data_IF_529730629142
#
_entry.id   IF_529730629142
#
_cell.length_a   1.000
_cell.length_b   1.000
_cell.length_c   1.000
_cell.angle_alpha   90.00
_cell.angle_beta   90.00
_cell.angle_gamma   90.00
#
_symmetry.space_group_name_H-M   'P 1'
#
loop_
_entity.id
_entity.type
_entity.pdbx_description
1 polymer ?
#
# COMPACT_ATOMS: atom_id res chain seq x y z
N UNK A 1 28.16 2.50 2.99
CA UNK A 1 27.03 2.89 2.88
C UNK A 1 26.05 3.68 4.49
N UNK A 2 25.48 4.93 4.38
CA UNK A 2 25.35 5.45 5.69
C UNK A 2 24.03 5.12 6.28
N UNK A 3 24.29 4.95 8.02
CA UNK A 3 23.42 4.72 8.66
C UNK A 3 21.90 5.19 8.09
N UNK A 4 21.82 5.96 7.89
CA UNK A 4 20.42 6.80 7.65
C UNK A 4 20.35 6.71 6.52
N UNK A 5 20.54 6.24 4.99
CA UNK A 5 20.33 6.06 4.32
C UNK A 5 19.95 4.43 4.46
N UNK A 6 20.26 3.51 4.66
CA UNK A 6 20.35 2.18 4.91
C UNK A 6 18.90 1.97 5.81
N UNK A 7 18.79 2.66 6.31
CA UNK A 7 17.33 2.60 7.53
C UNK A 7 15.91 3.41 6.62
N UNK A 8 16.68 4.04 5.40
CA UNK A 8 15.73 4.99 4.87
C UNK A 8 15.02 3.91 3.52
N UNK A 9 16.39 3.02 2.94
CA UNK A 9 15.88 2.06 2.15
C UNK A 9 14.98 1.00 2.62
N UNK A 10 15.41 0.51 4.21
CA UNK A 10 14.33 -0.53 4.43
C UNK A 10 13.10 0.08 4.61
N UNK A 11 12.48 1.16 5.05
CA UNK A 11 11.50 1.43 4.78
C UNK A 11 10.52 1.67 3.95
N UNK A 12 11.64 1.83 2.67
CA UNK A 12 11.00 1.74 1.29
C UNK A 12 10.50 0.16 0.88
N UNK A 13 11.89 -0.36 1.39
CA UNK A 13 11.16 -1.56 0.89
C UNK A 13 9.78 -2.32 1.41
N UNK A 14 9.96 -1.98 2.89
CA UNK A 14 8.35 -2.48 3.47
C UNK A 14 7.48 -1.52 3.18
N UNK A 15 7.28 -0.49 2.46
CA UNK A 15 6.50 0.35 2.24
C UNK A 15 5.79 -0.32 0.59
N UNK A 16 7.41 -0.87 -0.03
CA UNK A 16 6.70 -1.70 -1.61
C UNK A 16 5.85 -2.56 -0.89
N UNK A 17 6.03 -3.69 -0.10
CA UNK A 17 5.68 -5.03 0.25
C UNK A 17 4.49 -4.85 0.44
N UNK A 18 4.04 -3.76 1.35
CA UNK A 18 2.51 -3.71 1.98
C UNK A 18 1.50 -2.99 0.79
N UNK A 19 2.45 -2.17 0.01
CA UNK A 19 1.50 -1.80 -1.08
C UNK A 19 1.45 -2.48 -2.23
N UNK A 20 1.74 -3.90 -2.40
CA UNK A 20 1.72 -4.73 -3.16
C UNK A 20 0.71 -5.63 -2.62
N UNK A 21 0.59 -5.53 -1.47
CA UNK A 21 -0.15 -6.74 -0.63
C UNK A 21 -1.75 -6.52 -0.46
N UNK A 22 -1.72 -4.83 -0.40
CA UNK A 22 -2.82 -3.94 -0.62
C UNK A 22 -3.88 -3.69 -1.59
N UNK A 23 -2.88 -3.94 -2.59
CA UNK A 23 -3.51 -3.40 -4.44
C UNK A 23 -3.72 -5.29 -4.35
N UNK A 24 -3.52 -6.40 -4.15
CA UNK A 24 -3.89 -7.82 -4.43
C UNK A 24 -5.07 -7.82 -3.47
N UNK A 25 -5.13 -7.50 -2.30
CA UNK A 25 -6.03 -7.83 -1.75
C UNK A 25 -7.15 -7.01 -2.68
N UNK A 26 -7.16 -5.92 -2.89
CA UNK A 26 -8.57 -5.68 -3.50
C UNK A 26 -8.75 -5.86 -4.87
N UNK A 27 -7.89 -6.15 -5.33
CA UNK A 27 -7.97 -7.01 -6.92
C UNK A 27 -9.01 -8.61 -6.69
N UNK A 28 -8.59 -9.05 -5.62
CA UNK A 28 -9.04 -10.52 -4.66
C UNK A 28 -10.64 -10.44 -4.66
N UNK A 29 -10.90 -8.76 -4.24
CA UNK A 29 -12.39 -8.32 -3.56
C UNK A 29 -13.10 -8.34 -4.58
N UNK A 30 -12.43 -7.49 -5.52
CA UNK A 30 -12.84 -6.69 -7.30
C UNK A 30 -13.23 -8.42 -8.15
N UNK A 31 -12.59 -9.63 -8.12
CA UNK A 31 -12.95 -10.99 -8.26
C UNK A 31 -14.00 -11.67 -7.76
N UNK A 32 -13.95 -11.60 -6.27
CA UNK A 32 -15.08 -11.86 -5.43
C UNK A 32 -16.62 -11.28 -5.98
N UNK A 33 -16.59 -9.99 -6.49
CA UNK A 33 -17.65 -9.11 -6.53
C UNK A 33 -17.92 -9.34 -8.02
N UNK A 34 -17.17 -9.53 -9.03
CA UNK A 34 -17.23 -10.19 -10.16
C UNK A 34 -18.32 -11.29 -10.42
N UNK A 35 -17.65 -12.43 -10.08
CA UNK A 35 -18.05 -14.01 -9.78
C UNK A 35 -19.80 -13.65 -8.65
N UNK A 36 -20.02 -12.89 -8.08
CA UNK A 36 -21.35 -12.70 -7.09
C UNK A 36 -22.09 -11.98 -8.22
N UNK A 37 -21.88 -10.51 -8.78
CA UNK A 37 -23.04 -10.17 -9.57
C UNK A 37 -22.81 -10.91 -11.24
N UNK A 38 -22.16 -11.69 -12.04
CA UNK A 38 -21.91 -11.51 -12.93
C UNK A 38 -22.01 -11.03 -14.21
N UNK A 39 -21.43 -9.91 -14.30
CA UNK A 39 -21.73 -8.83 -15.21
C UNK A 39 -20.33 -9.45 -16.34
N UNK A 40 -20.63 -9.09 -17.51
CA UNK A 40 -20.08 -9.22 -18.34
C UNK A 40 -18.20 -8.50 -18.32
N UNK A 41 -18.45 -7.46 -18.27
CA UNK A 41 -17.12 -6.51 -17.82
C UNK A 41 -17.40 -5.78 -16.38
N UNK A 42 -16.23 -6.06 -15.43
CA UNK A 42 -16.05 -5.76 -14.29
C UNK A 42 -14.87 -4.60 -14.04
N UNK A 43 -14.84 -3.32 -13.52
CA UNK A 43 -13.43 -2.60 -13.20
C UNK A 43 -13.49 -2.55 -11.37
N UNK A 44 -12.22 -3.12 -11.61
CA UNK A 44 -12.02 -3.02 -10.22
C UNK A 44 -11.22 -1.60 -10.00
N UNK A 45 -12.01 -0.53 -9.54
CA UNK A 45 -11.33 0.70 -9.35
C UNK A 45 -11.12 0.68 -7.61
N UNK A 46 -9.91 1.74 -7.99
CA UNK A 46 -9.07 2.20 -6.67
C UNK A 46 -8.96 3.76 -6.75
N UNK A 47 -10.01 4.21 -5.74
CA UNK A 47 -10.34 6.24 -5.29
C UNK A 47 -10.29 6.87 -6.52
N UNK A 48 -11.25 5.60 -7.66
CA UNK A 48 -12.04 6.58 -8.81
C UNK A 48 -10.81 6.37 -10.15
N UNK A 49 -9.46 5.78 -9.84
CA UNK A 49 -8.84 4.89 -11.30
C UNK A 49 -9.24 3.55 -11.26
N UNK A 50 -8.92 3.31 -12.44
CA UNK A 50 -9.44 1.76 -12.92
C UNK A 50 -8.16 1.18 -12.96
N UNK A 51 -7.79 0.03 -12.22
CA UNK A 51 -6.75 -0.58 -11.83
C UNK A 51 -6.57 -1.83 -12.14
N UNK A 52 -7.61 -2.47 -12.64
CA UNK A 52 -7.69 -4.01 -13.21
C UNK A 52 -9.37 -4.15 -13.37
N UNK A 53 -9.03 -4.49 -14.92
CA UNK A 53 -10.71 -4.67 -15.27
C UNK A 53 -10.80 -6.25 -15.85
N UNK A 54 -11.85 -6.90 -15.34
CA UNK A 54 -12.25 -8.35 -15.63
C UNK A 54 -13.16 -7.87 -16.38
N UNK A 55 -12.89 -8.71 -17.71
CA UNK A 55 -13.81 -9.27 -18.99
C UNK A 55 -13.92 -10.77 -18.10
N UNK A 56 -15.22 -11.25 -18.73
CA UNK A 56 -15.73 -12.58 -18.84
C UNK A 56 -15.56 -13.07 -20.63
N UNK A 57 -14.55 -14.16 -20.12
CA UNK A 57 -14.08 -14.46 -22.28
C UNK A 57 -14.59 -16.42 -21.34
N UNK A 58 -15.61 -16.86 -22.20
CA UNK A 58 -16.17 -18.44 -22.42
C UNK A 58 -16.13 -18.84 -21.16
N UNK A 59 -16.82 -18.04 -19.76
CA UNK A 59 -17.37 -18.56 -18.51
C UNK A 59 -15.92 -18.28 -17.61
N UNK A 60 -14.88 -17.68 -18.29
CA UNK A 60 -13.55 -17.02 -16.94
C UNK A 60 -13.83 -16.36 -17.50
N UNK A 61 -13.28 -15.55 -16.14
CA UNK A 61 -12.72 -13.74 -16.14
C UNK A 61 -11.45 -13.74 -16.38
N UNK A 62 -10.59 -13.21 -16.96
CA UNK A 62 -9.88 -12.95 -17.59
C UNK A 62 -9.40 -11.25 -16.95
N UNK A 63 -8.59 -11.15 -16.64
CA UNK A 63 -8.27 -10.31 -15.96
C UNK A 63 -6.74 -9.51 -16.31
N UNK A 64 -6.77 -8.24 -17.10
CA UNK A 64 -5.89 -7.27 -17.68
C UNK A 64 -5.98 -6.20 -16.81
N UNK A 65 -4.55 -5.96 -16.52
CA UNK A 65 -3.93 -5.16 -15.32
C UNK A 65 -3.10 -3.53 -16.34
N UNK A 66 -4.11 -3.09 -15.52
CA UNK A 66 -3.18 -1.77 -16.03
C UNK A 66 -2.05 -0.85 -15.22
N UNK A 67 -1.27 -1.55 -16.00
CA UNK A 67 0.42 -1.49 -15.31
C UNK A 67 0.55 -0.20 -15.14
N UNK A 68 -0.16 0.99 -15.69
CA UNK A 68 0.53 2.85 -15.44
C UNK A 68 -0.48 2.72 -13.97
N UNK A 69 -1.55 2.59 -14.09
CA UNK A 69 -2.19 2.99 -12.95
C UNK A 69 -1.67 2.54 -11.42
N UNK A 70 -1.66 0.99 -11.89
CA UNK A 70 -0.84 -0.23 -10.60
C UNK A 70 0.32 0.49 -10.27
N UNK A 71 1.22 0.80 -11.24
CA UNK A 71 2.40 1.11 -11.08
C UNK A 71 2.28 2.83 -9.92
N UNK A 72 1.43 3.74 -10.50
CA UNK A 72 1.50 4.82 -9.86
C UNK A 72 0.79 4.66 -8.05
N UNK A 73 -0.11 3.50 -8.29
CA UNK A 73 -0.95 3.61 -6.98
C UNK A 73 0.24 3.12 -5.57
N UNK A 74 0.88 2.22 -5.97
CA UNK A 74 1.87 1.67 -5.71
C UNK A 74 3.01 2.76 -5.18
N UNK A 75 3.55 3.28 -5.94
CA UNK A 75 4.91 4.63 -5.10
C UNK A 75 3.85 5.67 -5.01
N UNK A 76 2.48 5.83 -5.04
CA UNK A 76 1.82 6.75 -4.17
C UNK A 76 1.57 5.80 -2.34
N UNK A 77 1.02 4.81 -2.52
CA UNK A 77 0.98 4.17 -1.29
C UNK A 77 2.04 4.00 -0.30
N UNK A 78 3.32 3.51 -1.30
CA UNK A 78 4.72 3.51 -0.74
C UNK A 78 5.12 4.86 -0.03
N UNK A 79 4.95 6.15 -0.56
CA UNK A 79 5.44 7.30 -0.14
C UNK A 79 4.44 7.88 1.34
N UNK A 80 3.60 7.68 1.01
CA UNK A 80 2.18 7.66 2.64
C UNK A 80 2.66 7.28 3.70
N UNK A 81 3.26 5.82 3.22
CA UNK A 81 3.46 4.66 4.40
C UNK A 81 5.12 5.02 4.55
N UNK A 82 5.90 5.90 3.86
CA UNK A 82 7.44 6.21 4.48
C UNK A 82 7.10 7.31 5.48
N UNK A 83 6.17 8.25 4.79
CA UNK A 83 5.85 9.80 5.50
C UNK A 83 4.99 9.42 7.13
N UNK A 84 4.16 8.27 7.41
CA UNK A 84 3.45 8.33 8.31
C UNK A 84 4.61 6.88 9.52
N UNK A 85 5.58 6.30 8.92
CA UNK A 85 6.64 5.73 9.51
C UNK A 85 7.70 6.56 10.03
N UNK A 86 7.94 7.75 9.24
CA UNK A 86 8.97 8.85 9.68
C UNK A 86 8.21 9.42 10.73
N UNK A 87 6.89 9.88 10.50
CA UNK A 87 5.81 10.79 11.68
C UNK A 87 5.73 9.99 12.82
N UNK A 88 5.69 8.86 12.73
CA UNK A 88 5.44 8.10 13.89
C UNK A 88 6.77 7.56 14.91
N UNK A 89 8.04 7.78 14.15
CA UNK A 89 9.32 7.41 14.62
C UNK A 89 9.85 8.55 14.97
N UNK A 90 9.29 9.71 14.71
CA UNK A 90 9.21 11.56 15.45
C UNK A 90 8.56 11.36 16.36
N UNK A 91 7.78 11.30 16.70
CA UNK A 91 6.69 11.29 17.88
C UNK A 91 7.24 9.86 18.61
N UNK A 92 7.42 8.95 18.54
CA UNK A 92 8.06 7.94 20.01
C UNK A 92 9.31 8.55 20.16
N UNK A 93 10.54 9.00 19.72
CA UNK A 93 11.75 10.01 19.74
C UNK A 93 11.71 10.77 20.86
N UNK A 94 10.38 11.56 20.80
CA UNK A 94 10.04 12.70 22.00
C UNK A 94 9.57 11.76 23.43
N UNK A 95 8.54 10.84 23.04
CA UNK A 95 8.33 10.68 24.18
C UNK A 95 9.71 9.60 25.28
N UNK A 96 10.24 9.07 24.48
CA UNK A 96 11.87 8.23 24.70
C UNK A 96 12.66 9.59 25.62
N UNK A 97 12.67 10.85 24.91
CA UNK A 97 13.20 11.90 25.58
C UNK A 97 13.09 12.55 26.80
N UNK A 98 11.69 12.44 26.89
CA UNK A 98 10.53 13.17 27.86
C UNK A 98 10.57 12.43 29.28
N UNK A 99 10.84 10.64 29.07
CA UNK A 99 11.23 9.74 29.87
C UNK A 99 12.25 9.92 30.66
N UNK A 100 13.61 9.78 30.19
CA UNK A 100 14.65 9.95 30.42
C UNK A 100 14.87 11.35 30.99
N UNK A 101 14.22 12.32 31.08
CA UNK A 101 14.38 13.85 32.06
C UNK A 101 13.95 13.89 32.87
N UNK A 102 12.54 13.24 33.27
CA UNK A 102 11.86 12.44 34.35
C UNK A 102 12.61 12.06 35.30
N UNK A 103 13.18 10.43 35.08
CA UNK A 103 14.09 9.89 35.64
C UNK A 103 15.56 10.49 36.32
N UNK A 104 15.75 11.27 35.79
CA UNK A 104 17.26 12.08 36.53
C UNK A 104 17.15 13.38 37.14
N UNK A 105 15.41 13.66 37.70
CA UNK A 105 15.10 14.97 38.40
C UNK A 105 14.81 14.19 39.55
N UNK A 106 14.62 12.70 40.17
CA UNK A 106 14.32 11.45 41.11
C UNK A 106 15.68 11.75 41.64
#
# INVERSE_FOLDING_TARGET
MNRKIKRLMIRIGLGILVAVVLLAIIIAIGYFTAYSKTPDHYEVKFLGSKIYDLTRQEGEYVGTANNAQMGFWTIVITIVFVLILEVVSAFKKSKTNQKSNKDELQ
#
